data_IF_840828223645
#
_entry.id   IF_840828223645
#
_cell.length_a   1.000
_cell.length_b   1.000
_cell.length_c   1.000
_cell.angle_alpha   90.00
_cell.angle_beta   90.00
_cell.angle_gamma   90.00
#
_symmetry.space_group_name_H-M   'P 1'
#
loop_
_entity.id
_entity.type
_entity.pdbx_description
1 polymer ?
#
# COMPACT_ATOMS: atom_id res chain seq x y z
N UNK A 1 -8.11 12.47 -16.03
CA UNK A 1 -7.73 13.39 -14.60
C UNK A 1 -6.34 14.21 -15.44
N UNK A 2 -7.03 15.58 -14.92
CA UNK A 2 -5.88 16.83 -15.33
C UNK A 2 -5.11 17.00 -14.22
N UNK A 3 -3.85 17.42 -15.47
CA UNK A 3 -2.58 18.30 -14.30
C UNK A 3 -3.11 18.90 -12.85
N UNK A 4 -4.54 19.67 -13.00
CA UNK A 4 -4.63 20.23 -12.14
C UNK A 4 -4.65 19.80 -10.84
N UNK A 5 -5.45 18.93 -11.78
CA UNK A 5 -7.00 17.56 -10.52
C UNK A 5 -5.35 17.14 -9.86
N UNK A 6 -4.31 16.36 -10.19
CA UNK A 6 -3.63 15.99 -9.72
C UNK A 6 -2.63 16.99 -8.45
N UNK A 7 -2.33 18.05 -8.93
CA UNK A 7 -1.95 19.48 -8.15
C UNK A 7 -3.01 19.50 -7.42
N UNK A 8 -3.90 19.58 -7.29
CA UNK A 8 -4.87 20.03 -6.24
C UNK A 8 -5.00 18.60 -4.88
N UNK A 9 -4.86 17.47 -5.58
CA UNK A 9 -5.08 16.30 -4.73
C UNK A 9 -3.34 16.53 -3.69
N UNK A 10 -2.80 16.35 -4.31
CA UNK A 10 -1.27 16.70 -3.83
C UNK A 10 -1.71 17.69 -2.86
N UNK A 11 -1.80 18.93 -2.82
CA UNK A 11 -1.88 19.60 -1.99
C UNK A 11 -2.84 19.54 -1.12
N UNK A 12 -3.72 18.46 -1.12
CA UNK A 12 -4.84 17.82 -0.10
C UNK A 12 -4.26 17.10 0.81
N UNK A 13 -3.33 16.06 0.02
CA UNK A 13 -2.26 14.79 1.14
C UNK A 13 -1.55 15.50 2.13
N UNK A 14 -0.58 16.61 1.39
CA UNK A 14 0.35 17.50 2.13
C UNK A 14 -0.28 18.32 2.95
N UNK A 15 -1.52 18.94 3.00
CA UNK A 15 -2.21 19.32 4.62
C UNK A 15 -2.43 18.52 5.42
N UNK A 16 -3.02 16.95 4.91
CA UNK A 16 -3.39 16.00 6.06
C UNK A 16 -2.33 15.98 7.03
N UNK A 17 -1.02 15.78 6.33
CA UNK A 17 -0.26 15.35 7.50
C UNK A 17 0.42 16.60 7.72
N UNK A 18 0.14 17.20 7.45
CA UNK A 18 0.52 18.70 8.39
C UNK A 18 -0.17 19.27 9.95
N UNK A 19 -1.46 18.38 9.52
CA UNK A 19 -2.53 18.55 10.92
C UNK A 19 -2.27 17.24 11.22
N UNK A 20 -2.10 16.00 10.59
CA UNK A 20 -2.41 14.85 11.79
C UNK A 20 -0.82 14.15 12.07
N UNK A 21 0.35 14.47 11.21
CA UNK A 21 1.85 13.99 11.15
C UNK A 21 2.17 13.43 10.17
N UNK A 22 3.33 13.00 9.93
CA UNK A 22 4.10 12.64 8.71
C UNK A 22 3.61 11.07 8.36
N UNK A 23 2.99 10.16 9.09
CA UNK A 23 2.61 8.79 8.97
C UNK A 23 0.95 8.97 8.65
N UNK A 24 0.31 10.27 9.13
CA UNK A 24 -1.22 10.10 8.65
C UNK A 24 -1.30 9.62 7.32
N UNK A 25 -0.59 9.94 6.22
CA UNK A 25 -0.88 9.88 5.15
C UNK A 25 -0.13 8.77 4.50
N UNK A 26 -0.12 7.62 4.08
CA UNK A 26 0.27 6.59 3.31
C UNK A 26 0.34 6.44 1.94
N UNK A 27 1.36 5.81 0.83
CA UNK A 27 0.64 5.29 -0.02
C UNK A 27 1.86 3.90 -0.37
N UNK A 28 0.45 3.09 -1.40
CA UNK A 28 0.94 1.67 -1.13
C UNK A 28 2.18 1.56 -2.18
N UNK A 29 2.38 0.47 -2.06
CA UNK A 29 4.33 0.47 -2.99
C UNK A 29 3.92 -1.56 -3.35
N UNK A 30 4.04 -1.96 -3.74
CA UNK A 30 3.69 -3.38 -4.53
C UNK A 30 5.38 -4.14 -3.26
N UNK A 31 4.72 -5.15 -2.76
CA UNK A 31 5.72 -6.14 -2.17
C UNK A 31 5.66 -7.20 -2.32
N UNK A 32 6.52 -8.23 -1.83
CA UNK A 32 6.78 -9.39 -1.77
C UNK A 32 5.79 -9.81 -0.84
N UNK A 33 6.51 -11.12 0.42
CA UNK A 33 5.62 -12.17 0.56
C UNK A 33 4.80 -13.47 0.23
N UNK A 34 4.45 -13.82 0.84
CA UNK A 34 3.03 -15.55 0.98
C UNK A 34 2.05 -15.17 0.53
N UNK A 35 1.32 -14.28 1.33
CA UNK A 35 -0.36 -14.39 1.35
C UNK A 35 -0.30 -13.05 0.90
N UNK A 36 -1.87 -12.97 0.43
CA UNK A 36 -2.10 -11.32 0.14
C UNK A 36 -2.22 -10.45 0.56
N UNK A 37 -1.81 -10.66 1.55
CA UNK A 37 -2.06 -9.27 3.16
C UNK A 37 -0.74 -8.63 2.74
N UNK A 38 0.33 -9.49 2.43
CA UNK A 38 1.70 -9.20 2.29
C UNK A 38 1.75 -8.07 1.27
N UNK A 39 1.63 -8.29 -0.04
CA UNK A 39 1.83 -7.60 -1.07
C UNK A 39 2.03 -6.04 -1.25
N UNK A 40 1.64 -5.42 0.05
CA UNK A 40 1.23 -4.29 0.00
C UNK A 40 1.76 -3.69 1.37
N UNK A 41 3.27 -2.92 0.45
CA UNK A 41 3.91 -2.15 1.78
C UNK A 41 3.34 -0.78 1.85
N UNK A 42 2.70 -0.30 2.94
CA UNK A 42 2.08 1.24 3.08
C UNK A 42 3.43 2.18 3.61
N UNK A 43 3.93 2.71 2.91
CA UNK A 43 4.85 3.84 3.02
C UNK A 43 4.56 5.28 3.41
N UNK A 44 5.55 6.15 4.54
CA UNK A 44 4.47 7.47 4.28
C UNK A 44 4.44 8.66 2.81
N UNK A 45 3.93 9.15 2.84
CA UNK A 45 3.87 9.97 1.45
C UNK A 45 5.05 11.07 1.52
N UNK A 46 6.03 11.09 0.40
CA UNK A 46 6.89 11.70 0.57
C UNK A 46 8.02 11.63 0.85
N UNK A 47 8.58 10.52 1.46
CA UNK A 47 9.61 9.07 1.81
C UNK A 47 9.95 8.12 0.50
N UNK A 48 10.79 7.83 0.94
CA UNK A 48 11.80 6.56 -0.28
C UNK A 48 10.02 5.82 -0.45
N UNK A 49 10.19 5.17 -1.27
CA UNK A 49 9.23 3.63 -1.67
C UNK A 49 9.98 2.65 -1.74
N UNK A 50 10.16 1.99 -0.30
CA UNK A 50 10.96 1.01 -0.27
C UNK A 50 10.06 -0.50 0.33
N UNK A 51 9.70 -1.54 -0.83
CA UNK A 51 8.74 -2.50 -0.35
C UNK A 51 9.54 -3.18 0.94
N UNK A 52 8.72 -3.65 2.14
CA UNK A 52 8.95 -4.60 3.07
C UNK A 52 10.05 -6.05 2.49
N UNK A 53 9.30 -6.74 1.67
CA UNK A 53 9.99 -7.51 1.07
C UNK A 53 10.12 -7.62 -0.76
N UNK A 54 11.11 -8.49 -1.08
CA UNK A 54 11.50 -8.07 -2.70
C UNK A 54 10.17 -8.50 -3.76
N UNK A 55 9.40 -7.71 -4.13
CA UNK A 55 8.12 -8.19 -5.14
C UNK A 55 8.50 -8.99 -6.65
N UNK A 56 9.89 -8.98 -6.49
CA UNK A 56 9.97 -10.12 -7.55
C UNK A 56 10.47 -11.43 -7.17
N UNK A 57 10.43 -12.10 -5.96
CA UNK A 57 10.80 -13.05 -5.29
C UNK A 57 9.24 -14.20 -6.22
N UNK A 58 9.91 -15.17 -6.33
CA UNK A 58 8.46 -16.12 -6.78
C UNK A 58 7.68 -16.40 -5.54
N UNK A 59 6.22 -16.55 -5.77
CA UNK A 59 4.91 -16.43 -4.88
C UNK A 59 4.42 -18.13 -5.00
N UNK A 60 4.93 -18.95 -4.33
CA UNK A 60 4.10 -20.11 -4.50
C UNK A 60 3.22 -20.14 -4.58
N UNK A 61 1.85 -20.42 -4.84
CA UNK A 61 0.51 -20.47 -4.09
C UNK A 61 -0.24 -19.08 -4.37
N UNK A 62 0.65 -18.65 -5.27
CA UNK A 62 -0.41 -16.87 -5.29
C UNK A 62 -1.27 -17.07 -6.23
N UNK A 63 -2.68 -16.60 -5.71
CA UNK A 63 -3.52 -16.09 -6.02
C UNK A 63 -3.69 -15.64 -7.19
N UNK A 64 -5.20 -15.96 -8.52
CA UNK A 64 -5.71 -15.76 -9.54
C UNK A 64 -5.95 -14.35 -9.22
N UNK A 65 -6.03 -13.67 -10.52
CA UNK A 65 -6.70 -12.60 -10.30
C UNK A 65 -8.15 -12.57 -10.61
N UNK A 66 -8.99 -11.75 -9.88
CA UNK A 66 -8.74 -10.73 -9.36
C UNK A 66 -7.95 -11.09 -8.01
N UNK A 67 -7.58 -9.99 -7.33
CA UNK A 67 -7.06 -9.90 -5.78
C UNK A 67 -8.05 -9.95 -5.26
N UNK A 68 -8.38 -10.57 -3.75
CA UNK A 68 -9.29 -10.85 -2.72
C UNK A 68 -9.41 -9.61 -2.31
N UNK A 69 -10.93 -9.12 -2.13
CA UNK A 69 -11.37 -7.46 -1.96
C UNK A 69 -11.28 -7.44 0.20
N UNK A 70 -11.56 -8.74 0.31
CA UNK A 70 -11.80 -9.32 1.67
C UNK A 70 -10.85 -10.07 2.71
N UNK A 71 -9.92 -9.95 3.35
CA UNK A 71 -9.07 -10.89 4.02
C UNK A 71 -9.30 -10.97 5.49
N UNK A 72 -9.20 -11.80 6.22
CA UNK A 72 -9.18 -12.27 7.15
C UNK A 72 -7.63 -11.54 8.00
N UNK A 73 -8.35 -10.79 9.22
CA UNK A 73 -6.72 -10.08 9.78
C UNK A 73 -5.99 -11.60 10.47
N UNK A 74 -6.87 -12.12 11.16
CA UNK A 74 -6.72 -13.28 12.44
C UNK A 74 -6.99 -14.68 11.68
N UNK A 75 -6.16 -15.65 11.84
CA UNK A 75 -5.75 -16.70 11.26
C UNK A 75 -7.79 -17.50 12.03
N UNK A 76 -7.99 -18.14 11.26
CA UNK A 76 -9.44 -19.19 11.61
C UNK A 76 -8.95 -20.28 12.65
N UNK A 77 -9.60 -20.63 13.52
CA UNK A 77 -9.17 -21.90 14.28
C UNK A 77 -10.16 -22.91 13.84
N UNK A 78 -9.80 -23.91 13.57
CA UNK A 78 -10.49 -24.92 12.61
C UNK A 78 -10.42 -26.02 13.35
#
# INVERSE_FOLDING_TARGET
>A
VGEEDRLRARRALVRVQGLLGPDAVKVPVLSGGRGPAERITLTSLGDELVPQADPNQPWPGRLPEPSPTVLLDDPVEL
#
